data_IF_822669533014
#
_entry.id   IF_822669533014
#
_cell.length_a   1.000
_cell.length_b   1.000
_cell.length_c   1.000
_cell.angle_alpha   90.00
_cell.angle_beta   90.00
_cell.angle_gamma   90.00
#
_symmetry.space_group_name_H-M   'P 1'
#
loop_
_entity.id
_entity.type
_entity.pdbx_description
1 polymer ?
#
# COMPACT_ATOMS: atom_id res chain seq x y z
N UNK A 1 -12.13 14.58 -0.25
CA UNK A 1 -11.59 13.84 1.19
C UNK A 1 -12.45 12.61 1.27
N UNK A 2 -11.66 11.54 0.72
CA UNK A 2 -12.05 10.11 0.24
C UNK A 2 -11.37 9.36 1.61
N UNK A 3 -11.87 8.62 2.55
CA UNK A 3 -11.48 8.18 3.23
C UNK A 3 -11.46 6.69 3.17
N UNK A 4 -11.04 5.66 3.33
CA UNK A 4 -11.24 3.62 2.47
C UNK A 4 -10.43 3.62 4.35
N UNK A 5 -11.37 2.13 4.58
CA UNK A 5 -10.98 0.91 5.20
C UNK A 5 -9.75 0.31 4.68
N UNK A 6 -8.56 0.17 5.61
CA UNK A 6 -7.92 -0.79 5.64
C UNK A 6 -8.34 -2.38 5.94
N UNK A 7 -7.99 -3.16 6.30
CA UNK A 7 -8.10 -4.39 6.94
C UNK A 7 -7.20 -5.43 6.26
N UNK A 8 -6.36 -5.64 7.47
CA UNK A 8 -5.77 -6.87 7.20
C UNK A 8 -6.08 -8.35 8.42
N UNK A 9 -6.58 -9.57 7.62
CA UNK A 9 -7.11 -10.47 8.86
C UNK A 9 -6.30 -12.22 8.44
N UNK A 10 -6.49 -12.45 8.95
CA UNK A 10 -5.92 -13.98 9.07
C UNK A 10 -6.67 -15.03 10.61
N UNK A 11 -5.93 -15.98 10.60
CA UNK A 11 -6.16 -16.75 12.13
C UNK A 11 -5.72 -16.15 12.77
N UNK A 12 -6.64 -15.83 14.19
CA UNK A 12 -5.86 -15.31 15.11
C UNK A 12 -5.67 -13.73 14.77
N UNK A 13 -5.63 -13.00 13.83
CA UNK A 13 -5.12 -11.51 13.55
C UNK A 13 -6.34 -11.21 13.19
N UNK A 14 -6.79 -9.63 13.50
CA UNK A 14 -7.40 -9.08 12.66
C UNK A 14 -7.40 -7.29 13.19
N UNK A 15 -6.67 -6.50 11.90
CA UNK A 15 -6.10 -5.06 11.87
C UNK A 15 -6.94 -4.40 11.12
N UNK A 16 -8.04 -3.37 11.82
CA UNK A 16 -8.56 -2.59 11.15
C UNK A 16 -8.74 -1.07 11.27
N UNK A 17 -8.25 -0.47 9.95
CA UNK A 17 -7.93 0.85 9.99
C UNK A 17 -8.94 1.97 9.07
N UNK A 18 -9.40 2.71 9.20
CA UNK A 18 -9.76 3.89 8.12
C UNK A 18 -8.72 4.86 8.47
N UNK A 19 -8.07 4.68 6.75
CA UNK A 19 -7.63 5.81 6.06
C UNK A 19 -7.90 6.53 5.80
N UNK A 20 -7.06 7.86 6.26
CA UNK A 20 -7.71 9.13 5.90
C UNK A 20 -6.63 9.62 5.01
N UNK A 21 -7.31 10.35 3.79
CA UNK A 21 -6.73 10.67 2.53
C UNK A 21 -7.26 12.05 2.04
N UNK A 22 -6.50 12.85 1.13
CA UNK A 22 -6.83 14.33 0.54
C UNK A 22 -6.54 13.58 -0.98
N UNK A 23 -7.91 12.91 -1.22
CA UNK A 23 -8.09 12.32 -2.64
C UNK A 23 -7.02 11.40 -3.15
N UNK A 24 -6.88 10.69 -2.33
CA UNK A 24 -5.88 9.04 -2.15
C UNK A 24 -4.71 9.76 -1.87
N UNK A 25 -3.88 10.90 -1.52
CA UNK A 25 -2.77 11.25 -1.24
C UNK A 25 -1.76 10.63 -2.25
N UNK A 26 -1.89 11.06 -3.33
CA UNK A 26 -1.63 10.17 -5.03
C UNK A 26 -1.64 8.76 -4.84
N UNK A 27 -1.59 7.95 -3.70
CA UNK A 27 -1.96 6.20 -3.81
C UNK A 27 -2.04 5.79 -5.32
N UNK A 28 -2.75 6.47 -5.78
CA UNK A 28 -3.42 5.61 -7.38
C UNK A 28 -1.82 6.34 -8.59
N UNK A 29 -1.86 7.17 -8.20
CA UNK A 29 -0.64 7.51 -8.90
C UNK A 29 0.20 7.01 -8.67
N UNK A 30 1.00 6.72 -7.62
CA UNK A 30 2.20 6.32 -7.09
C UNK A 30 2.27 4.89 -7.61
N UNK A 31 0.54 3.83 -7.10
CA UNK A 31 0.72 2.42 -7.58
C UNK A 31 0.41 2.26 -9.33
N UNK A 32 0.24 3.27 -9.81
CA UNK A 32 0.00 3.04 -11.61
C UNK A 32 2.07 3.07 -12.13
N UNK A 33 2.73 4.16 -11.82
CA UNK A 33 4.10 4.47 -11.76
C UNK A 33 5.04 3.41 -11.20
N UNK A 34 4.48 2.01 -9.95
CA UNK A 34 5.28 0.91 -10.04
C UNK A 34 4.99 -0.27 -11.05
N UNK A 35 3.85 -0.38 -11.62
CA UNK A 35 3.08 -0.97 -12.81
C UNK A 35 4.03 -0.36 -14.03
N UNK A 36 4.28 0.97 -13.89
CA UNK A 36 4.99 1.39 -15.40
C UNK A 36 6.82 0.82 -15.08
N UNK A 37 6.97 0.82 -13.60
CA UNK A 37 8.48 0.33 -13.79
C UNK A 37 8.73 -1.20 -13.74
N UNK A 38 8.36 -1.33 -14.96
CA UNK A 38 8.49 -2.63 -15.35
C UNK A 38 10.24 -3.35 -15.54
N UNK A 39 11.15 -2.09 -15.89
CA UNK A 39 12.17 -3.06 -15.99
C UNK A 39 13.17 -3.27 -14.52
N UNK A 40 12.12 -2.73 -13.12
CA UNK A 40 12.70 -2.72 -12.01
C UNK A 40 13.35 -1.52 -11.75
N UNK A 41 13.44 -1.49 -10.24
CA UNK A 41 14.04 -0.33 -9.43
C UNK A 41 15.12 -0.96 -8.35
N UNK A 42 15.79 -0.54 -7.66
CA UNK A 42 16.79 -0.81 -6.33
C UNK A 42 16.27 0.10 -4.95
N UNK A 43 16.36 -0.88 -4.40
CA UNK A 43 15.74 0.04 -2.70
C UNK A 43 14.52 -0.53 -2.74
N UNK A 44 14.03 0.48 -1.95
CA UNK A 44 12.45 0.17 -1.31
C UNK A 44 12.00 1.90 -1.77
N UNK A 45 10.99 1.50 -2.31
CA UNK A 45 9.78 2.68 -2.80
C UNK A 45 8.74 2.85 -1.92
N UNK A 46 8.57 3.92 -1.02
CA UNK A 46 7.24 3.98 -0.27
C UNK A 46 6.30 4.54 -0.39
N UNK A 47 5.11 4.68 -0.09
CA UNK A 47 4.13 5.49 0.03
C UNK A 47 3.75 5.72 1.09
N UNK A 48 2.69 6.46 1.69
CA UNK A 48 2.18 7.04 3.40
C UNK A 48 1.00 7.73 2.80
N UNK A 49 0.29 7.70 3.43
CA UNK A 49 -1.32 8.44 4.02
C UNK A 49 -0.44 9.32 4.90
N UNK A 50 -1.05 10.94 4.56
CA UNK A 50 -1.03 12.08 5.58
C UNK A 50 -1.07 11.73 6.99
N UNK A 51 -1.75 11.25 7.71
CA UNK A 51 -2.10 10.73 9.34
C UNK A 51 -1.29 9.59 9.45
N UNK A 52 -0.30 8.96 8.67
CA UNK A 52 0.34 7.98 8.78
C UNK A 52 -0.15 6.67 9.09
N UNK A 53 -1.42 6.74 8.74
CA UNK A 53 -2.44 5.42 9.27
C UNK A 53 -2.01 4.02 8.32
N UNK A 54 -1.70 4.48 7.17
CA UNK A 54 -1.40 3.40 6.45
C UNK A 54 0.01 3.51 5.43
N UNK A 55 0.93 2.87 5.61
CA UNK A 55 2.20 2.92 4.94
C UNK A 55 2.62 1.84 3.97
N UNK A 56 3.14 1.96 2.66
CA UNK A 56 2.61 0.63 1.42
C UNK A 56 4.36 0.92 1.10
N UNK A 57 5.44 -0.26 1.52
CA UNK A 57 6.89 -0.33 1.20
C UNK A 57 6.39 -1.46 -0.65
N UNK A 58 7.66 -1.13 -1.01
CA UNK A 58 7.59 -1.63 -2.43
C UNK A 58 9.06 -2.06 -2.84
N UNK A 59 9.47 -3.33 -3.52
CA UNK A 59 11.00 -3.43 -3.36
C UNK A 59 10.56 -4.48 -4.70
N UNK A 60 11.33 -4.57 -6.13
CA UNK A 60 11.28 -5.49 -6.94
C UNK A 60 12.55 -6.56 -7.51
N UNK A 61 12.51 -7.29 -7.28
CA UNK A 61 13.41 -8.38 -7.21
C UNK A 61 14.37 -8.69 -8.30
N UNK A 62 14.03 -7.64 -9.60
CA UNK A 62 14.73 -7.92 -10.85
C UNK A 62 14.76 -9.24 -11.39
N UNK A 63 13.82 -9.96 -11.14
CA UNK A 63 13.15 -11.21 -11.75
C UNK A 63 11.72 -11.31 -12.47
N UNK A 64 11.24 -10.15 -11.78
CA UNK A 64 9.56 -9.92 -12.16
C UNK A 64 8.49 -10.11 -11.34
N UNK A 65 9.17 -9.69 -9.97
CA UNK A 65 8.09 -9.63 -8.83
C UNK A 65 8.32 -8.21 -8.28
N UNK A 66 6.96 -7.87 -7.86
CA UNK A 66 6.94 -6.62 -6.67
C UNK A 66 6.38 -7.38 -5.34
N UNK A 67 7.21 -6.97 -4.41
CA UNK A 67 6.69 -7.35 -2.54
C UNK A 67 6.40 -6.13 -2.26
N UNK A 68 5.34 -5.56 -1.89
CA UNK A 68 4.22 -5.10 -1.41
C UNK A 68 3.91 -4.94 0.33
N UNK A 69 4.86 -4.23 0.83
CA UNK A 69 4.28 -4.32 2.64
C UNK A 69 3.58 -3.64 2.93
N UNK A 70 2.25 -3.77 3.11
CA UNK A 70 1.37 -2.72 3.81
C UNK A 70 1.47 -2.73 4.96
N UNK A 71 1.28 -1.64 5.57
CA UNK A 71 1.98 -1.38 7.38
C UNK A 71 0.27 -0.27 7.40
N UNK A 72 -0.36 -1.19 8.36
CA UNK A 72 -1.44 -0.62 8.89
C UNK A 72 -0.56 -0.15 10.58
N UNK A 73 -1.44 1.08 10.77
CA UNK A 73 -1.19 1.59 12.23
C UNK A 73 -2.78 1.88 13.31
N UNK A 74 -2.67 2.02 14.28
CA UNK A 74 -3.81 2.27 15.25
C UNK A 74 -3.76 3.59 15.15
N UNK A 75 -4.86 4.27 15.97
CA UNK A 75 -5.09 5.74 16.28
C UNK A 75 -3.89 6.26 17.05
N UNK A 76 -3.72 7.90 15.67
CA UNK A 76 -2.37 7.99 15.97
C UNK A 76 -1.67 7.76 15.76
N UNK A 77 -0.97 6.64 14.44
CA UNK A 77 -0.08 6.69 13.64
C UNK A 77 1.58 6.95 13.87
N UNK A 78 1.38 8.66 14.32
CA UNK A 78 2.70 9.17 15.04
C UNK A 78 3.35 8.81 16.27
N UNK A 79 2.34 8.53 16.95
CA UNK A 79 2.71 8.15 18.38
C UNK A 79 3.72 6.63 18.27
N UNK A 80 4.60 6.67 19.11
CA UNK A 80 5.49 5.44 19.29
C UNK A 80 4.79 4.31 20.07
N UNK A 81 4.10 4.21 20.76
CA UNK A 81 2.89 2.99 21.22
C UNK A 81 1.62 2.66 20.44
N UNK A 82 1.75 3.25 19.32
CA UNK A 82 0.62 2.82 18.46
C UNK A 82 0.66 1.51 18.02
N UNK A 83 -0.55 0.17 18.07
CA UNK A 83 -0.36 -0.65 17.29
C UNK A 83 0.30 -0.59 15.60
N UNK A 84 0.98 -1.84 15.27
CA UNK A 84 1.17 -1.83 13.79
C UNK A 84 0.80 -3.27 13.50
N UNK A 85 -0.01 -3.62 12.25
CA UNK A 85 0.18 -5.09 11.53
C UNK A 85 0.45 -4.64 10.14
N UNK A 86 0.79 -5.91 9.76
CA UNK A 86 1.74 -5.80 8.35
C UNK A 86 1.47 -7.01 7.63
N UNK A 87 1.44 -6.72 6.03
CA UNK A 87 1.03 -8.42 5.34
C UNK A 87 1.75 -7.47 3.98
N UNK A 88 2.86 -8.74 3.81
CA UNK A 88 3.22 -8.94 2.56
C UNK A 88 2.72 -9.59 1.33
N UNK A 89 2.26 -8.75 0.33
CA UNK A 89 1.11 -9.15 -1.21
C UNK A 89 2.89 -9.54 -2.11
N UNK A 90 3.00 -10.75 -2.89
CA UNK A 90 3.86 -10.58 -4.34
C UNK A 90 3.16 -10.98 -4.85
N UNK A 91 3.48 -9.91 -6.25
CA UNK A 91 2.90 -9.53 -7.45
C UNK A 91 3.68 -9.87 -8.59
N UNK A 92 3.37 -10.49 -9.70
CA UNK A 92 4.20 -10.40 -11.24
C UNK A 92 4.06 -8.74 -11.57
N UNK A 93 5.33 -8.40 -11.66
CA UNK A 93 5.72 -7.24 -11.99
C UNK A 93 4.62 -6.61 -13.36
N UNK A 94 4.07 -6.95 -14.22
CA UNK A 94 3.66 -7.50 -15.16
C UNK A 94 1.52 -6.80 -15.06
N UNK A 95 1.57 -7.94 -15.21
CA UNK A 95 -0.25 -8.27 -15.12
C UNK A 95 -0.84 -8.11 -14.21
N UNK A 96 -0.43 -8.06 -12.70
CA UNK A 96 -0.71 -8.45 -11.80
C UNK A 96 -0.63 -6.90 -11.14
N UNK A 97 0.46 -6.50 -11.34
CA UNK A 97 0.52 -4.96 -11.15
C UNK A 97 -0.50 -3.82 -11.85
N UNK A 98 -0.60 -4.18 -13.16
CA UNK A 98 -1.67 -3.29 -13.88
C UNK A 98 -3.09 -3.35 -13.05
N UNK A 99 -3.70 -4.99 -12.81
CA UNK A 99 -4.93 -5.01 -12.06
C UNK A 99 -4.84 -4.57 -11.02
N UNK A 100 -4.01 -4.25 -9.86
CA UNK A 100 -3.74 -3.62 -8.62
C UNK A 100 -3.90 -2.46 -8.84
N UNK A 101 -3.31 -1.38 -9.86
CA UNK A 101 -3.29 -0.32 -10.33
C UNK A 101 -4.70 0.34 -10.72
N UNK A 102 -5.55 -0.96 -11.70
CA UNK A 102 -6.60 -0.23 -11.83
C UNK A 102 -7.78 -0.29 -10.47
N UNK A 103 -7.92 -1.93 -9.74
CA UNK A 103 -8.54 -1.51 -8.80
C UNK A 103 -8.28 -0.37 -7.67
N UNK A 104 -7.01 0.13 -7.32
CA UNK A 104 -6.68 0.86 -6.58
C UNK A 104 -7.61 2.30 -6.76
N UNK A 105 -7.25 2.67 -8.32
CA UNK A 105 -7.78 3.39 -8.93
C UNK A 105 -9.31 3.56 -8.93
N UNK A 106 -9.52 2.86 -8.91
CA UNK A 106 -11.35 2.57 -8.88
C UNK A 106 -11.73 3.10 -7.24
N UNK A 107 -10.86 3.13 -6.77
CA UNK A 107 -10.94 3.50 -4.80
C UNK A 107 -11.23 5.09 -5.17
N UNK A 108 -10.74 5.49 -6.36
CA UNK A 108 -11.16 7.27 -6.00
C UNK A 108 -11.51 8.04 -6.93
N UNK A 109 -12.30 7.02 -7.74
CA UNK A 109 -13.36 7.53 -8.98
C UNK A 109 -14.71 7.75 -8.64
#
# INVERSE_FOLDING_TARGET
MLDFLCEISDVGVTAAKVVRTLDGDSLASWVAELADSYPGWDGVRSWKSLERELRIDATHDRRGHVSLRFVVRGPRGYERDAWEASACVNLDAGEDMRHLAAEIAALFT
#
